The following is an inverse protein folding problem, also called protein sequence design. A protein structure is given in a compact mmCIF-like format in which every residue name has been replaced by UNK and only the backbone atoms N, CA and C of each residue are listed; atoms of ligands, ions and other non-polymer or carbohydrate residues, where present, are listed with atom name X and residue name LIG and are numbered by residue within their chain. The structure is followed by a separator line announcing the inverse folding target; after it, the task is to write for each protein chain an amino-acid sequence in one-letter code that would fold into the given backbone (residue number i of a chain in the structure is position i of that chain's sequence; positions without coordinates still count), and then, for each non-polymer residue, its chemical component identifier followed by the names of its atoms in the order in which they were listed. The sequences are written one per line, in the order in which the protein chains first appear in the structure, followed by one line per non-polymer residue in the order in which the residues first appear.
data_IF_636567597813
#
_entry.id   IF_636567597813
#
_cell.length_a   1.000
_cell.length_b   1.000
_cell.length_c   1.000
_cell.angle_alpha   90.00
_cell.angle_beta   90.00
_cell.angle_gamma   90.00
#
_symmetry.space_group_name_H-M   'P 1'
#
loop_
_entity.id
_entity.type
_entity.pdbx_description
1 polymer ?
#
# COMPACT_ATOMS: atom_id res chain seq x y z
N UNK A 1 -7.54 16.79 -2.46
CA UNK A 1 -8.56 16.65 -2.39
C UNK A 1 -9.85 16.48 -1.82
N UNK A 2 -11.18 17.34 -2.23
CA UNK A 2 -11.97 17.79 -1.25
C UNK A 2 -12.91 16.45 -1.50
N UNK A 3 -13.50 15.97 -0.50
CA UNK A 3 -14.18 14.50 -0.44
C UNK A 3 -15.44 15.46 0.20
N UNK A 4 -16.64 15.70 -0.55
CA UNK A 4 -17.77 15.78 -0.16
C UNK A 4 -18.90 14.99 0.30
N UNK A 5 -19.87 15.45 0.62
CA UNK A 5 -21.28 14.40 1.28
C UNK A 5 -21.65 13.36 0.12
N UNK A 6 -21.50 11.86 0.45
CA UNK A 6 -21.29 11.35 -0.64
C UNK A 6 -20.30 10.51 -1.00
N UNK A 7 -19.25 11.03 -0.93
CA UNK A 7 -17.82 10.59 -0.78
C UNK A 7 -17.11 9.55 -0.04
N UNK A 8 -16.06 8.53 0.09
CA UNK A 8 -15.41 8.13 0.78
C UNK A 8 -14.19 8.02 0.15
N UNK A 9 -13.32 7.88 1.60
CA UNK A 9 -12.07 7.95 0.95
C UNK A 9 -11.81 6.03 1.21
N UNK A 10 -11.05 5.51 -0.06
CA UNK A 10 -10.46 4.02 -0.22
C UNK A 10 -9.46 3.94 0.22
N UNK A 11 -8.70 2.94 0.67
CA UNK A 11 -7.59 2.36 0.81
C UNK A 11 -6.92 1.11 0.13
N UNK A 12 -6.85 1.04 -0.81
CA UNK A 12 -5.99 -0.21 -1.31
C UNK A 12 -4.78 -0.58 -0.95
N UNK A 13 -4.32 -1.84 -0.41
CA UNK A 13 -3.29 -2.32 -0.21
C UNK A 13 -2.57 -3.74 -0.72
N UNK A 14 -1.75 -3.52 -1.61
CA UNK A 14 -0.88 -4.48 -2.18
C UNK A 14 0.64 -5.03 -2.37
N UNK A 15 1.41 -5.77 -3.14
CA UNK A 15 2.35 -5.85 -2.59
C UNK A 15 3.17 -5.70 -4.49
N UNK A 16 2.41 -5.11 -4.86
CA UNK A 16 2.57 -4.87 -6.13
C UNK A 16 1.56 -3.83 -6.88
N UNK A 17 2.55 -3.18 -7.88
CA UNK A 17 1.77 -2.59 -8.93
C UNK A 17 2.66 -2.41 -10.42
N UNK A 18 2.09 -3.43 -11.01
CA UNK A 18 3.02 -3.66 -12.21
C UNK A 18 2.03 -3.35 -13.49
N UNK A 19 2.45 -2.46 -14.25
CA UNK A 19 3.73 -1.87 -14.66
C UNK A 19 4.39 -0.80 -14.45
N UNK A 20 4.26 -0.05 -13.18
CA UNK A 20 4.44 1.01 -13.07
C UNK A 20 5.85 0.92 -12.35
N UNK A 21 5.84 -0.17 -11.20
CA UNK A 21 6.79 -0.68 -10.21
C UNK A 21 7.34 -2.13 -10.95
N UNK A 22 8.56 -2.69 -11.32
CA UNK A 22 9.28 -3.73 -11.37
C UNK A 22 8.82 -5.06 -10.70
N UNK A 23 8.35 -6.14 -11.08
CA UNK A 23 7.70 -7.14 -9.85
C UNK A 23 9.24 -7.16 -9.12
N UNK A 24 8.68 -7.63 -7.30
CA UNK A 24 9.70 -8.06 -6.94
C UNK A 24 9.74 -9.69 -6.65
N UNK A 25 11.10 -9.88 -6.84
CA UNK A 25 11.29 -11.45 -6.88
C UNK A 25 10.94 -12.47 -5.07
N UNK A 26 10.77 -11.59 -4.10
CA UNK A 26 10.46 -12.14 -2.97
C UNK A 26 11.63 -13.47 -2.36
N UNK A 27 12.58 -13.02 -2.96
CA UNK A 27 13.82 -13.93 -2.68
C UNK A 27 15.04 -13.00 -1.78
N UNK A 28 14.62 -11.65 -1.78
CA UNK A 28 15.72 -11.09 -1.43
C UNK A 28 17.13 -10.57 -2.56
N UNK A 29 17.01 -11.33 -3.69
CA UNK A 29 17.88 -11.13 -4.47
C UNK A 29 17.72 -9.89 -5.49
N UNK A 30 18.60 -9.30 -6.13
CA UNK A 30 18.50 -8.43 -7.32
C UNK A 30 17.02 -8.25 -8.29
N UNK A 31 16.05 -8.04 -8.20
CA UNK A 31 14.88 -8.37 -8.67
C UNK A 31 14.88 -7.97 -9.83
N UNK A 32 15.58 -6.97 -11.05
CA UNK A 32 16.34 -6.47 -11.78
C UNK A 32 16.85 -7.72 -12.91
N UNK A 33 17.44 -8.58 -12.09
CA UNK A 33 18.72 -9.97 -12.71
C UNK A 33 18.19 -11.26 -12.51
N UNK A 34 17.63 -11.33 -11.01
CA UNK A 34 17.57 -12.51 -11.21
C UNK A 34 16.01 -13.35 -12.17
N UNK A 35 16.15 -14.13 -12.28
CA UNK A 35 15.44 -14.94 -12.92
C UNK A 35 13.86 -15.36 -12.03
N UNK A 36 14.19 -15.82 -10.56
CA UNK A 36 13.54 -16.49 -9.60
C UNK A 36 12.76 -15.86 -9.02
N UNK A 37 11.30 -16.01 -9.03
CA UNK A 37 9.89 -15.67 -8.30
C UNK A 37 9.53 -16.62 -7.38
N UNK A 38 9.18 -16.23 -6.12
CA UNK A 38 8.56 -16.84 -5.07
C UNK A 38 7.34 -16.00 -4.74
N UNK A 39 6.02 -16.62 -4.09
CA UNK A 39 5.15 -16.58 -3.71
C UNK A 39 5.59 -16.14 -2.21
N UNK A 40 5.30 -15.13 -2.08
CA UNK A 40 4.55 -14.53 -0.84
C UNK A 40 3.29 -14.49 -0.06
N UNK A 41 3.47 -15.62 1.03
CA UNK A 41 2.01 -14.89 1.74
C UNK A 41 2.33 -13.41 2.85
N UNK A 42 1.77 -12.47 2.82
CA UNK A 42 1.69 -11.28 2.70
C UNK A 42 0.54 -11.05 4.18
N UNK A 43 0.86 -10.32 5.28
CA UNK A 43 -0.41 -10.01 5.80
C UNK A 43 -0.41 -8.60 6.47
N UNK A 44 -0.89 -7.90 6.72
CA UNK A 44 -1.50 -6.25 6.90
C UNK A 44 -2.11 -6.46 7.80
N UNK A 45 -1.45 -6.28 9.33
CA UNK A 45 -1.57 -5.94 10.43
C UNK A 45 -2.61 -4.97 10.71
N UNK A 46 -3.48 -4.56 11.14
CA UNK A 46 -4.46 -3.72 11.88
C UNK A 46 -5.30 -3.79 12.93
N UNK A 47 -4.54 -4.05 13.98
CA UNK A 47 -5.49 -4.97 15.61
C UNK A 47 -4.79 -3.58 16.70
N UNK A 48 -5.29 -3.65 17.87
CA UNK A 48 -4.47 -2.95 18.95
C UNK A 48 -3.13 -3.04 19.59
N UNK A 49 -2.40 -3.70 18.94
CA UNK A 49 -1.20 -3.71 19.57
C UNK A 49 -0.32 -2.96 18.29
N UNK A 50 -0.91 -3.79 17.12
CA UNK A 50 -0.21 -2.94 15.54
C UNK A 50 -0.93 -2.16 14.54
N UNK A 51 -1.20 -0.88 15.19
CA UNK A 51 -2.05 0.14 14.41
C UNK A 51 -1.47 0.26 12.99
N UNK A 52 -1.99 -0.03 12.36
CA UNK A 52 -0.90 0.13 10.99
C UNK A 52 -2.09 1.28 10.43
N UNK A 53 -1.75 2.53 10.08
CA UNK A 53 -2.95 3.66 9.50
C UNK A 53 -2.30 4.36 8.46
N UNK A 54 -2.90 4.99 7.98
CA UNK A 54 -2.78 6.19 6.98
C UNK A 54 -2.85 7.32 7.53
N UNK A 55 -2.01 8.31 7.72
CA UNK A 55 -1.60 9.63 7.76
C UNK A 55 -2.03 10.90 6.73
N UNK A 56 -3.72 10.62 6.62
CA UNK A 56 -3.99 12.50 6.10
C UNK A 56 -3.92 13.61 6.63
N UNK A 57 -2.91 14.42 5.54
CA UNK A 57 -3.02 16.02 5.71
C UNK A 57 -4.33 16.69 5.55
N UNK A 58 -5.01 16.17 6.82
CA UNK A 58 -6.40 17.16 6.55
C UNK A 58 -6.43 18.62 7.28
N UNK A 59 -7.04 19.08 5.79
CA UNK A 59 -6.99 21.04 6.26
C UNK A 59 -8.59 21.60 6.72
N UNK A 60 -8.17 22.19 7.60
CA UNK A 60 -9.98 22.45 7.98
C UNK A 60 -10.35 23.01 6.93
N UNK A 61 -11.46 23.40 7.37
CA UNK A 61 -12.71 24.31 6.67
C UNK A 61 -12.46 25.64 7.05
N UNK A 62 -12.22 26.69 5.93
CA UNK A 62 -12.90 27.95 6.59
C UNK A 62 -13.79 28.14 7.76
N UNK A 63 -13.32 28.99 8.78
CA UNK A 63 -15.05 29.35 9.73
C UNK A 63 -15.65 30.04 8.78
#
# INVERSE_FOLDING_TARGET
NLFVAGHRVRLDISSSNFPRFDVNGNTGENPGTSPVRITALNSVYHDESRQSHALLPVIPAPP
#
